data_IF_995505272660
#
_entry.id   IF_995505272660
#
_cell.length_a   1.000
_cell.length_b   1.000
_cell.length_c   1.000
_cell.angle_alpha   90.00
_cell.angle_beta   90.00
_cell.angle_gamma   90.00
#
_symmetry.space_group_name_H-M   'P 1'
#
loop_
_entity.id
_entity.type
_entity.pdbx_description
1 polymer ?
#
# COMPACT_ATOMS: atom_id res chain seq x y z
N UNK A 1 -39.04 -23.00 -36.40
CA UNK A 1 -38.03 -22.69 -36.28
C UNK A 1 -36.59 -22.05 -35.80
N UNK A 2 -37.40 -20.80 -34.70
CA UNK A 2 -35.92 -19.72 -34.28
C UNK A 2 -35.30 -20.08 -33.56
N UNK A 3 -33.82 -20.11 -34.38
CA UNK A 3 -32.66 -20.69 -33.31
C UNK A 3 -32.03 -19.08 -32.87
N UNK A 4 -32.80 -19.21 -31.19
CA UNK A 4 -32.05 -18.59 -30.61
C UNK A 4 -30.20 -18.74 -30.40
N UNK A 5 -29.71 -17.66 -31.21
CA UNK A 5 -28.42 -17.31 -30.92
C UNK A 5 -28.75 -16.31 -29.62
N UNK A 6 -27.32 -16.81 -28.48
CA UNK A 6 -27.39 -16.06 -27.18
C UNK A 6 -27.06 -14.45 -27.82
N UNK A 7 -27.35 -13.78 -27.32
CA UNK A 7 -27.07 -12.00 -26.82
C UNK A 7 -25.97 -11.68 -26.47
N UNK A 8 -24.79 -12.81 -26.48
CA UNK A 8 -23.51 -11.75 -25.45
C UNK A 8 -22.83 -10.78 -25.81
N UNK A 9 -22.63 -9.52 -25.13
CA UNK A 9 -21.86 -8.43 -25.35
C UNK A 9 -20.25 -8.90 -26.02
N UNK A 10 -20.10 -8.58 -26.91
CA UNK A 10 -18.73 -8.66 -27.83
C UNK A 10 -17.26 -8.09 -26.86
N UNK A 11 -17.71 -7.29 -24.92
CA UNK A 11 -17.05 -6.80 -24.27
C UNK A 11 -16.89 -8.16 -23.30
N UNK A 12 -18.23 -8.40 -23.02
CA UNK A 12 -17.58 -9.46 -22.15
C UNK A 12 -16.63 -10.94 -22.49
N UNK A 13 -16.35 -11.05 -23.71
CA UNK A 13 -15.74 -12.14 -24.17
C UNK A 13 -14.24 -11.39 -24.02
N UNK A 14 -13.91 -10.58 -24.10
CA UNK A 14 -12.39 -10.13 -24.20
C UNK A 14 -12.22 -9.90 -22.76
N UNK A 15 -13.11 -9.28 -21.50
CA UNK A 15 -12.78 -9.45 -20.10
C UNK A 15 -12.90 -10.38 -19.61
N UNK A 16 -13.50 -11.59 -20.29
CA UNK A 16 -13.50 -13.11 -19.93
C UNK A 16 -12.20 -13.92 -19.76
N UNK A 17 -10.88 -13.22 -21.06
CA UNK A 17 -9.87 -13.65 -21.21
C UNK A 17 -8.77 -13.03 -20.27
N UNK A 18 -9.15 -11.44 -20.30
CA UNK A 18 -8.19 -10.29 -19.12
C UNK A 18 -8.39 -11.03 -17.65
N UNK A 19 -9.46 -11.59 -17.38
CA UNK A 19 -9.68 -12.23 -15.80
C UNK A 19 -9.18 -13.01 -15.79
N UNK A 20 -8.92 -14.12 -16.84
CA UNK A 20 -8.29 -15.45 -17.07
C UNK A 20 -6.80 -15.16 -16.71
N UNK A 21 -6.51 -13.83 -17.36
CA UNK A 21 -5.23 -13.80 -17.61
C UNK A 21 -4.62 -13.21 -16.46
N UNK A 22 -5.12 -12.51 -15.42
CA UNK A 22 -4.97 -11.54 -14.18
C UNK A 22 -4.60 -13.19 -13.46
N UNK A 23 -5.37 -13.83 -13.40
CA UNK A 23 -4.71 -14.94 -12.39
C UNK A 23 -3.76 -16.14 -12.97
N UNK A 24 -3.59 -16.22 -14.48
CA UNK A 24 -2.58 -17.11 -15.25
C UNK A 24 -1.43 -16.52 -15.40
N UNK A 25 -1.02 -15.85 -15.33
CA UNK A 25 -0.10 -14.96 -16.17
C UNK A 25 0.85 -15.57 -17.34
N UNK A 26 0.83 -16.77 -17.23
CA UNK A 26 1.32 -17.90 -18.89
C UNK A 26 0.36 -17.44 -20.25
N UNK A 27 -0.99 -17.09 -19.98
CA UNK A 27 -2.04 -16.93 -20.48
C UNK A 27 -1.56 -15.51 -21.51
N UNK A 28 -0.83 -14.70 -20.70
CA UNK A 28 -1.13 -13.28 -21.25
C UNK A 28 0.69 -13.47 -22.28
N UNK A 29 1.06 -14.22 -21.85
CA UNK A 29 2.68 -14.60 -22.27
C UNK A 29 2.29 -15.66 -23.95
N UNK A 30 1.33 -16.28 -23.50
CA UNK A 30 1.18 -17.29 -25.12
C UNK A 30 0.43 -16.69 -25.91
N UNK A 31 -0.38 -15.62 -25.58
CA UNK A 31 -0.92 -14.72 -26.40
C UNK A 31 -0.10 -13.45 -26.94
N UNK A 32 0.98 -12.35 -26.38
CA UNK A 32 1.83 -11.94 -26.83
C UNK A 32 2.99 -12.52 -27.71
N UNK A 33 3.34 -13.91 -27.23
CA UNK A 33 4.43 -14.77 -28.36
C UNK A 33 3.77 -15.18 -29.42
N UNK A 34 2.31 -15.70 -29.73
CA UNK A 34 1.45 -15.62 -30.76
C UNK A 34 1.38 -14.67 -31.59
N UNK A 35 1.36 -13.11 -30.89
CA UNK A 35 1.21 -12.25 -32.10
C UNK A 35 2.82 -11.80 -32.46
N UNK A 36 3.63 -11.98 -31.70
CA UNK A 36 5.38 -11.62 -31.97
C UNK A 36 5.94 -12.56 -32.92
N UNK A 37 5.37 -13.81 -32.89
CA UNK A 37 5.30 -14.92 -34.38
C UNK A 37 5.02 -14.63 -34.98
N UNK A 38 3.94 -13.76 -35.16
CA UNK A 38 2.54 -13.62 -36.58
C UNK A 38 3.60 -12.23 -37.23
N UNK A 39 4.59 -11.96 -36.60
CA UNK A 39 5.38 -10.57 -37.14
C UNK A 39 4.31 -9.51 -36.61
N UNK A 40 3.54 -9.37 -35.28
CA UNK A 40 2.53 -8.47 -35.26
C UNK A 40 1.28 -8.55 -35.53
N UNK A 41 0.83 -9.85 -36.40
CA UNK A 41 -0.71 -9.26 -36.78
C UNK A 41 -1.61 -9.65 -35.70
N UNK A 42 -2.64 -8.81 -35.69
CA UNK A 42 -3.58 -9.26 -34.79
C UNK A 42 -4.15 -10.59 -34.92
N UNK A 43 -4.04 -10.98 -36.16
CA UNK A 43 -4.92 -12.45 -36.12
C UNK A 43 -4.05 -13.77 -35.87
N UNK A 44 -3.06 -13.64 -35.66
CA UNK A 44 -1.94 -14.46 -35.07
C UNK A 44 -2.21 -14.70 -33.78
N UNK A 45 -2.66 -13.72 -32.66
CA UNK A 45 -3.37 -13.56 -31.48
C UNK A 45 -4.78 -13.81 -31.50
N UNK A 46 -5.71 -13.86 -32.48
CA UNK A 46 -7.16 -13.90 -32.87
C UNK A 46 -7.02 -15.71 -32.93
N UNK A 47 -6.28 -16.28 -33.38
CA UNK A 47 -5.76 -17.67 -33.91
C UNK A 47 -5.44 -18.16 -32.81
N UNK A 48 -4.26 -17.77 -32.19
CA UNK A 48 -4.38 -18.32 -30.55
C UNK A 48 -5.03 -18.40 -29.42
N UNK A 49 -5.69 -17.09 -29.12
CA UNK A 49 -7.56 -17.10 -28.50
C UNK A 49 -8.05 -18.28 -28.90
N UNK A 50 -8.88 -18.34 -30.00
CA UNK A 50 -9.60 -19.50 -30.35
C UNK A 50 -9.12 -20.89 -30.45
N UNK A 51 -7.95 -21.01 -29.99
CA UNK A 51 -7.07 -22.38 -30.17
C UNK A 51 -6.72 -22.73 -28.67
N UNK A 52 -6.92 -21.84 -27.86
CA UNK A 52 -7.12 -21.93 -26.47
C UNK A 52 -8.62 -21.79 -25.76
N UNK A 53 -9.44 -21.81 -26.67
CA UNK A 53 -10.94 -22.03 -26.49
C UNK A 53 -11.57 -20.76 -25.50
N UNK A 54 -10.81 -19.57 -25.85
CA UNK A 54 -11.72 -18.15 -26.12
C UNK A 54 -12.42 -17.86 -27.07
N UNK A 55 -13.58 -17.90 -27.13
CA UNK A 55 -14.47 -16.76 -28.02
C UNK A 55 -14.48 -15.35 -28.44
N UNK A 56 -13.16 -14.94 -28.52
CA UNK A 56 -12.89 -13.48 -28.44
C UNK A 56 -11.78 -12.99 -29.81
N UNK A 57 -11.49 -11.75 -30.08
CA UNK A 57 -10.29 -11.49 -31.22
C UNK A 57 -9.63 -10.34 -30.31
N UNK A 58 -8.25 -10.33 -31.02
CA UNK A 58 -7.34 -9.78 -30.37
C UNK A 58 -7.79 -8.28 -30.20
N UNK A 59 -8.65 -7.70 -31.17
CA UNK A 59 -9.35 -6.42 -31.17
C UNK A 59 -10.47 -6.37 -29.96
N UNK A 60 -11.14 -7.13 -29.67
CA UNK A 60 -11.91 -7.12 -28.58
C UNK A 60 -11.47 -6.97 -26.95
N UNK A 61 -10.07 -8.14 -27.05
CA UNK A 61 -9.34 -8.00 -25.84
C UNK A 61 -8.55 -6.66 -25.66
N UNK A 62 -8.11 -5.98 -26.55
CA UNK A 62 -7.71 -4.86 -27.27
C UNK A 62 -8.82 -3.81 -26.10
N UNK A 63 -10.27 -3.88 -26.53
CA UNK A 63 -11.00 -2.90 -26.43
C UNK A 63 -11.41 -3.01 -25.11
N UNK A 64 -11.20 -4.32 -23.97
CA UNK A 64 -11.54 -4.62 -23.04
C UNK A 64 -10.42 -4.48 -21.75
N UNK A 65 -9.60 -3.87 -22.57
CA UNK A 65 -8.28 -3.61 -21.94
C UNK A 65 -8.39 -2.23 -21.79
N UNK A 66 -8.47 -1.23 -22.57
CA UNK A 66 -8.95 0.08 -22.76
C UNK A 66 -9.84 0.61 -21.74
N UNK A 67 -11.02 -0.18 -21.99
CA UNK A 67 -12.16 -0.44 -21.11
C UNK A 67 -12.05 -0.25 -19.98
N UNK A 68 -11.55 -1.56 -19.64
CA UNK A 68 -11.06 -1.20 -17.59
C UNK A 68 -9.93 -0.28 -17.44
N UNK A 69 -9.02 0.34 -18.50
CA UNK A 69 -8.20 1.25 -17.56
C UNK A 69 -8.78 2.60 -17.91
N UNK A 70 -9.81 2.72 -18.57
CA UNK A 70 -10.87 4.17 -18.35
C UNK A 70 -12.02 3.93 -17.29
N UNK A 71 -12.44 2.91 -17.15
CA UNK A 71 -13.92 2.87 -16.46
C UNK A 71 -14.07 1.97 -15.25
N UNK A 72 -12.72 1.63 -14.89
CA UNK A 72 -12.28 0.73 -13.78
C UNK A 72 -11.64 0.79 -12.54
N UNK A 73 -11.79 1.32 -11.33
CA UNK A 73 -10.74 1.58 -10.34
C UNK A 73 -10.00 0.30 -9.81
N UNK A 74 -10.92 -1.16 -10.02
CA UNK A 74 -10.36 -1.89 -9.98
C UNK A 74 -9.31 -2.45 -10.70
N UNK A 75 -9.16 -2.22 -11.93
CA UNK A 75 -7.72 -2.29 -13.16
C UNK A 75 -6.60 -1.90 -12.68
N UNK A 76 -6.66 -0.55 -11.61
CA UNK A 76 -5.63 0.05 -11.31
C UNK A 76 -5.01 -0.79 -9.95
N UNK A 77 -5.54 -1.56 -9.44
CA UNK A 77 -5.24 -2.99 -8.29
C UNK A 77 -3.54 -2.33 -8.43
N UNK A 78 -2.71 -2.46 -7.20
CA UNK A 78 -1.10 -2.23 -7.13
C UNK A 78 -1.17 -1.39 -5.84
N UNK A 79 0.30 -1.53 -5.43
CA UNK A 79 0.67 -0.64 -4.78
C UNK A 79 1.69 -0.03 -5.73
N UNK A 80 1.45 1.59 -5.30
CA UNK A 80 2.06 2.49 -6.03
C UNK A 80 3.36 3.08 -5.10
N UNK A 81 4.19 1.82 -4.86
CA UNK A 81 4.74 2.27 -3.76
C UNK A 81 5.91 3.54 -4.06
N UNK A 82 6.14 3.48 -5.16
CA UNK A 82 7.62 4.59 -5.93
C UNK A 82 6.82 6.03 -5.72
N UNK A 83 6.43 6.28 -4.94
CA UNK A 83 5.61 7.56 -4.51
C UNK A 83 6.42 8.86 -4.64
N UNK A 84 6.18 9.82 -5.16
CA UNK A 84 6.83 11.36 -4.41
C UNK A 84 6.31 12.45 -4.23
N UNK A 85 6.76 13.37 -4.12
CA UNK A 85 6.24 14.63 -3.85
C UNK A 85 7.53 15.58 -4.24
N UNK A 86 6.80 17.24 -5.38
CA UNK A 86 7.75 17.70 -5.35
C UNK A 86 7.06 18.95 -5.22
N UNK A 87 7.69 20.17 -4.99
CA UNK A 87 7.58 21.35 -4.89
C UNK A 87 6.71 21.90 -6.26
N UNK A 88 5.76 22.58 -6.58
CA UNK A 88 5.54 23.05 -7.63
C UNK A 88 5.80 24.33 -8.24
N UNK A 89 6.67 25.10 -7.04
CA UNK A 89 7.73 26.45 -7.47
C UNK A 89 9.16 25.77 -7.98
N UNK A 90 9.40 24.32 -7.23
CA UNK A 90 10.69 24.05 -7.73
C UNK A 90 10.58 22.17 -7.80
N UNK A 91 10.70 21.85 -8.87
CA UNK A 91 10.80 20.36 -8.70
C UNK A 91 12.24 19.61 -8.92
N UNK A 92 13.29 20.10 -8.24
CA UNK A 92 14.45 19.75 -8.41
C UNK A 92 14.33 19.18 -6.16
N UNK A 93 13.67 19.74 -5.94
CA UNK A 93 13.60 19.06 -4.48
C UNK A 93 12.20 17.92 -4.58
N UNK A 94 12.76 16.48 -4.77
CA UNK A 94 11.56 15.60 -4.14
C UNK A 94 11.98 14.94 -3.30
N UNK A 95 10.93 14.55 -2.79
CA UNK A 95 10.97 13.80 -1.52
C UNK A 95 10.09 12.37 -1.81
N UNK A 96 10.24 11.36 -0.57
CA UNK A 96 9.03 10.37 -1.00
C UNK A 96 7.64 10.57 -0.54
N UNK A 97 6.54 10.15 -1.28
CA UNK A 97 5.18 10.88 -0.73
C UNK A 97 4.51 9.59 -0.34
N UNK A 98 3.67 9.72 0.07
CA UNK A 98 2.83 8.74 1.21
C UNK A 98 2.11 7.72 -0.12
N UNK A 99 2.56 6.25 0.20
CA UNK A 99 1.96 5.04 -0.54
C UNK A 99 0.69 5.53 -1.01
N UNK A 100 0.05 5.11 -2.18
CA UNK A 100 -1.19 4.70 -3.10
C UNK A 100 -1.35 3.39 -2.63
N UNK A 101 -2.02 2.28 -2.36
CA UNK A 101 -2.57 1.24 -3.06
C UNK A 101 -3.83 1.02 -3.20
N UNK A 102 -3.99 1.37 -4.44
CA UNK A 102 -5.60 0.18 -4.77
C UNK A 102 -5.95 -1.10 -4.63
N UNK A 103 -6.80 -1.34 -4.26
CA UNK A 103 -7.23 -2.95 -2.96
C UNK A 103 -8.63 -3.23 -3.64
N UNK A 104 -8.51 -4.52 -3.43
CA UNK A 104 -9.73 -5.09 -3.74
C UNK A 104 -10.69 -5.72 -2.68
N UNK A 105 -11.60 -5.03 -1.87
CA UNK A 105 -12.46 -6.15 -1.45
C UNK A 105 -12.68 -7.29 -1.40
N UNK A 106 -12.31 -8.37 -0.77
CA UNK A 106 -12.15 -9.50 -0.84
C UNK A 106 -13.75 -10.23 -0.71
N UNK A 107 -14.31 -9.10 0.04
CA UNK A 107 -16.29 -9.53 0.15
C UNK A 107 -16.65 -8.79 -0.66
N UNK A 108 -16.79 -8.10 -1.17
CA UNK A 108 -17.75 -7.16 -2.68
C UNK A 108 -17.30 -6.79 -3.59
N UNK A 109 -15.90 -7.22 -4.18
CA UNK A 109 -15.48 -7.09 -5.31
C UNK A 109 -15.28 -5.82 -5.45
N UNK A 110 -15.26 -4.50 -4.81
CA UNK A 110 -15.62 -3.26 -5.01
C UNK A 110 -13.43 -3.02 -4.94
N UNK A 111 -12.92 -2.12 -5.68
CA UNK A 111 -12.01 -1.71 -5.61
C UNK A 111 -12.24 0.04 -4.59
N UNK A 112 -10.66 -0.20 -3.63
CA UNK A 112 -11.06 0.98 -2.86
C UNK A 112 -9.59 1.83 -2.74
N UNK A 113 -8.92 3.01 -2.70
CA UNK A 113 -7.98 3.29 -1.98
C UNK A 113 -7.34 3.19 -1.13
N UNK A 114 -6.11 3.33 -1.07
CA UNK A 114 -5.45 3.26 0.43
C UNK A 114 -4.28 4.33 0.30
N UNK A 115 -4.14 4.97 1.29
CA UNK A 115 -3.30 6.48 1.28
C UNK A 115 -2.52 6.37 2.92
N UNK A 116 -1.06 5.92 2.71
CA UNK A 116 -0.40 5.72 3.88
C UNK A 116 -0.93 4.89 4.57
N UNK A 117 -1.30 3.90 4.61
CA UNK A 117 -2.28 2.81 5.61
C UNK A 117 -3.87 2.87 5.84
N UNK A 118 -4.23 4.15 5.51
CA UNK A 118 -5.46 4.49 6.15
C UNK A 118 -6.51 3.87 4.66
N UNK A 119 -7.51 3.18 4.51
CA UNK A 119 -8.70 2.96 3.82
C UNK A 119 -9.44 3.88 3.71
N UNK A 120 -9.89 4.26 2.60
CA UNK A 120 -10.44 5.51 2.16
C UNK A 120 -11.94 4.38 2.02
N UNK A 121 -12.70 4.92 2.56
CA UNK A 121 -14.41 4.72 2.22
C UNK A 121 -15.03 4.75 1.21
N UNK A 122 -15.83 4.02 0.51
CA UNK A 122 -16.22 4.24 -1.11
C UNK A 122 -16.94 5.44 -0.74
N UNK A 123 -17.87 5.68 -0.02
CA UNK A 123 -18.72 6.70 -0.05
C UNK A 123 -17.38 8.23 -0.19
N UNK A 124 -16.04 8.23 0.00
CA UNK A 124 -15.11 9.09 0.30
C UNK A 124 -14.33 9.64 -0.87
N UNK A 125 -14.75 8.72 -1.67
CA UNK A 125 -13.47 8.88 -2.87
C UNK A 125 -14.22 9.32 -4.33
N UNK A 126 -13.98 9.80 -5.18
CA UNK A 126 -15.16 10.16 -6.80
C UNK A 126 -13.30 9.35 -7.56
N UNK A 127 -13.98 8.55 -8.25
CA UNK A 127 -14.00 8.02 -9.15
C UNK A 127 -14.22 8.43 -10.75
N UNK A 128 -13.47 9.08 -11.23
CA UNK A 128 -14.13 9.66 -12.94
C UNK A 128 -13.71 8.84 -13.65
N UNK A 129 -14.28 8.35 -14.41
CA UNK A 129 -13.83 7.61 -15.56
C UNK A 129 -13.06 8.96 -16.78
N UNK A 130 -12.45 8.13 -17.89
CA UNK A 130 -11.45 8.88 -18.61
C UNK A 130 -12.71 8.92 -19.65
N UNK A 131 -12.61 9.49 -20.77
CA UNK A 131 -13.27 10.28 -21.71
C UNK A 131 -12.53 10.53 -22.82
N UNK A 132 -12.96 10.40 -24.31
CA UNK A 132 -12.74 10.01 -25.79
C UNK A 132 -11.75 11.56 -25.46
N UNK A 133 -11.86 12.35 -24.94
CA UNK A 133 -11.30 13.64 -24.89
C UNK A 133 -10.04 13.85 -23.60
N UNK A 134 -9.96 13.07 -22.41
CA UNK A 134 -9.11 12.88 -21.85
C UNK A 134 -9.31 11.53 -21.42
N UNK A 135 -8.59 10.77 -22.05
CA UNK A 135 -8.70 9.07 -21.73
C UNK A 135 -8.03 8.24 -20.24
N UNK A 136 -7.45 9.28 -19.88
CA UNK A 136 -6.63 8.75 -18.20
C UNK A 136 -7.84 9.07 -17.12
N UNK A 137 -8.31 8.08 -16.94
CA UNK A 137 -9.17 8.29 -15.29
C UNK A 137 -8.65 9.16 -14.61
N UNK A 138 -9.44 9.69 -13.53
CA UNK A 138 -9.15 10.68 -12.57
C UNK A 138 -9.35 9.70 -11.11
N UNK A 139 -9.05 10.08 -10.07
CA UNK A 139 -9.14 9.78 -8.35
C UNK A 139 -8.71 10.60 -7.67
N UNK A 140 -9.75 11.39 -6.68
CA UNK A 140 -10.06 12.29 -5.53
C UNK A 140 -10.77 11.79 -4.54
N UNK A 141 -10.35 12.32 -3.26
CA UNK A 141 -10.57 11.90 -2.19
C UNK A 141 -10.30 12.91 -0.80
N UNK A 142 -10.65 12.75 -0.01
CA UNK A 142 -10.06 13.65 1.24
C UNK A 142 -9.71 12.56 2.50
N UNK A 143 -8.98 11.92 3.11
CA UNK A 143 -8.38 12.02 4.02
C UNK A 143 -7.77 12.07 5.06
N UNK A 144 -8.34 12.20 6.41
CA UNK A 144 -7.47 12.84 7.59
C UNK A 144 -6.57 11.67 8.11
N UNK A 145 -5.71 11.37 8.52
CA UNK A 145 -4.91 10.23 9.60
C UNK A 145 -3.55 10.94 10.16
N UNK A 146 -3.77 10.02 11.00
CA UNK A 146 -2.68 10.56 11.89
C UNK A 146 -2.02 12.15 12.23
N UNK A 147 -3.28 12.83 12.61
CA UNK A 147 -2.76 14.37 12.95
C UNK A 147 -2.59 15.25 11.28
N UNK A 148 -2.71 14.67 10.45
CA UNK A 148 -2.84 15.30 8.65
C UNK A 148 -3.93 15.21 8.01
N UNK A 149 -4.40 15.92 7.28
CA UNK A 149 -5.49 16.01 6.26
C UNK A 149 -4.52 15.50 4.69
N UNK A 150 -5.16 14.65 4.21
CA UNK A 150 -4.28 14.61 2.87
C UNK A 150 -5.88 14.95 1.96
N UNK A 151 -5.05 16.07 1.20
CA UNK A 151 -6.63 16.19 -0.54
C UNK A 151 -5.73 15.82 -1.56
N UNK A 152 -6.30 14.48 -2.06
CA UNK A 152 -5.55 13.77 -3.28
C UNK A 152 -6.44 14.14 -4.63
N UNK A 153 -5.51 14.41 -5.65
CA UNK A 153 -6.36 14.42 -7.23
C UNK A 153 -5.13 14.10 -8.13
N UNK A 154 -5.37 12.73 -8.44
CA UNK A 154 -4.75 12.25 -9.36
C UNK A 154 -5.56 11.78 -10.47
N UNK A 155 -4.27 11.95 -11.62
CA UNK A 155 -5.32 10.90 -12.94
C UNK A 155 -4.17 10.26 -12.78
N UNK A 156 -4.77 8.88 -13.31
CA UNK A 156 -4.35 7.26 -13.81
C UNK A 156 -3.50 7.47 -14.90
N UNK A 157 -2.79 7.67 -15.37
CA UNK A 157 -1.80 7.06 -16.86
C UNK A 157 -0.94 5.29 -17.13
N UNK A 158 -0.84 5.08 -18.21
CA UNK A 158 -0.60 3.49 -18.61
C UNK A 158 0.12 4.37 -19.89
N UNK A 159 1.50 3.28 -19.93
CA UNK A 159 1.80 3.35 -21.22
C UNK A 159 1.53 1.74 -21.69
N UNK A 160 0.38 1.99 -22.60
CA UNK A 160 0.50 0.93 -23.33
C UNK A 160 1.78 -0.34 -24.21
N UNK A 161 1.83 -2.08 -23.39
CA UNK A 161 2.59 -2.21 -24.02
C UNK A 161 3.05 -2.46 -25.76
N UNK A 162 2.39 -2.17 -26.29
CA UNK A 162 2.24 -1.76 -27.79
C UNK A 162 1.49 -0.43 -28.67
N UNK A 163 2.08 0.03 -29.92
CA UNK A 163 1.11 0.53 -30.54
C UNK A 163 0.36 0.42 -31.82
N UNK A 164 -0.58 0.50 -32.29
CA UNK A 164 -1.72 0.24 -33.22
C UNK A 164 -1.36 1.02 -34.16
N UNK A 165 -0.74 0.88 -35.44
CA UNK A 165 -1.12 1.84 -36.72
C UNK A 165 -1.98 0.84 -37.43
N UNK A 166 -3.07 2.11 -38.31
CA UNK A 166 -3.33 3.10 -37.98
C UNK A 166 -4.06 3.27 -36.81
N UNK A 167 -3.55 4.30 -35.76
CA UNK A 167 -4.24 4.52 -34.72
C UNK A 167 -5.96 4.29 -34.91
N UNK A 168 -6.43 3.33 -33.63
CA UNK A 168 -7.66 3.12 -33.59
C UNK A 168 -8.70 4.32 -33.45
N UNK A 169 -10.18 4.26 -34.05
CA UNK A 169 -10.79 5.79 -34.08
C UNK A 169 -11.71 5.48 -32.39
N UNK A 170 -11.34 6.80 -31.75
CA UNK A 170 -12.13 6.61 -30.74
C UNK A 170 -13.35 7.85 -30.09
N UNK A 171 -14.53 7.72 -30.22
CA UNK A 171 -14.72 5.97 -30.13
C UNK A 171 -14.44 4.85 -30.68
N UNK A 172 -14.28 3.54 -30.63
CA UNK A 172 -14.35 2.87 -31.78
C UNK A 172 -15.79 2.28 -32.20
N UNK A 173 -16.42 2.47 -33.35
CA UNK A 173 -18.07 1.83 -34.06
C UNK A 173 -18.03 0.72 -33.07
N UNK A 174 -19.56 0.48 -33.14
CA UNK A 174 -19.74 -0.63 -32.09
C UNK A 174 -19.77 -1.92 -33.84
N UNK A 175 -19.85 -1.26 -34.47
CA UNK A 175 -19.73 -2.47 -36.22
C UNK A 175 -18.08 -2.13 -36.99
N UNK A 176 -17.42 -1.75 -36.15
CA UNK A 176 -15.95 -2.16 -36.21
C UNK A 176 -15.48 -3.36 -36.43
N UNK A 177 -15.58 -4.23 -37.82
CA UNK A 177 -14.89 -4.97 -38.44
C UNK A 177 -13.00 -5.44 -38.36
N UNK A 178 -12.47 -4.42 -37.52
CA UNK A 178 -11.30 -5.09 -37.69
C UNK A 178 -10.66 -4.96 -39.27
N UNK A 179 -9.89 -3.91 -39.29
CA UNK A 179 -8.72 -3.62 -40.66
C UNK A 179 -7.33 -4.21 -40.46
N UNK A 180 -6.50 -3.96 -41.59
CA UNK A 180 -5.31 -4.49 -40.78
C UNK A 180 -4.31 -3.50 -40.61
N UNK A 181 -4.42 -3.55 -39.19
CA UNK A 181 -3.34 -3.25 -38.30
C UNK A 181 -1.77 -4.01 -38.12
N UNK A 182 -1.51 -2.98 -37.93
CA UNK A 182 0.32 -3.38 -37.30
C UNK A 182 0.58 -3.01 -35.95
N UNK A 183 1.28 -4.04 -35.13
CA UNK A 183 1.94 -3.36 -34.19
C UNK A 183 3.25 -2.92 -34.20
N UNK A 184 3.87 -1.36 -34.30
CA UNK A 184 4.70 -0.87 -34.50
C UNK A 184 5.69 -1.24 -33.82
N UNK A 185 5.44 -0.74 -32.04
CA UNK A 185 6.39 -1.20 -31.24
C UNK A 185 6.10 -2.07 -30.09
N UNK A 186 6.75 -2.48 -29.35
CA UNK A 186 6.55 -3.10 -28.07
C UNK A 186 7.68 -2.41 -26.86
N UNK A 187 7.33 -1.37 -25.76
CA UNK A 187 8.41 -1.03 -25.07
C UNK A 187 7.33 -1.73 -23.57
N UNK A 188 8.25 -1.29 -22.64
CA UNK A 188 7.44 -2.30 -21.51
C UNK A 188 6.93 -1.27 -20.66
N UNK A 189 5.56 -1.76 -20.68
CA UNK A 189 4.21 -0.35 -20.57
C UNK A 189 4.35 -1.12 -18.96
N UNK A 190 3.72 0.01 -18.22
CA UNK A 190 3.59 0.49 -16.53
C UNK A 190 2.73 1.07 -16.50
N UNK A 191 1.98 1.01 -15.14
CA UNK A 191 0.77 1.89 -14.62
C UNK A 191 1.23 2.56 -13.88
N UNK A 192 0.75 3.80 -13.94
CA UNK A 192 1.61 5.25 -13.20
C UNK A 192 0.50 6.34 -12.73
N UNK A 193 0.68 6.89 -11.92
CA UNK A 193 -0.08 8.05 -11.29
C UNK A 193 0.74 9.45 -12.13
N UNK A 194 -0.03 10.67 -11.54
CA UNK A 194 0.33 11.71 -11.64
C UNK A 194 -0.92 13.34 -11.13
N UNK A 195 -0.80 13.93 -10.13
CA UNK A 195 -1.33 14.96 -9.83
C UNK A 195 -0.75 15.96 -9.06
N UNK A 196 -1.86 16.22 -7.53
CA UNK A 196 -1.58 16.87 -6.63
C UNK A 196 -1.87 16.22 -5.38
N UNK A 197 -0.75 16.56 -4.27
CA UNK A 197 -1.79 16.23 -2.74
C UNK A 197 -1.63 17.18 -2.10
N UNK A 198 -2.65 17.56 -1.37
CA UNK A 198 -2.74 18.65 -0.32
C UNK A 198 -2.74 18.36 1.04
N UNK A 199 -1.28 18.01 1.36
CA UNK A 199 -0.79 17.93 3.18
C UNK A 199 -0.88 19.21 3.95
N UNK A 200 -1.98 19.42 4.95
CA UNK A 200 -2.21 20.13 5.50
C UNK A 200 -2.10 21.39 5.19
N UNK A 201 -3.17 22.01 3.82
CA UNK A 201 -3.46 23.51 3.17
C UNK A 201 -2.48 23.34 2.25
N UNK A 202 -0.50 22.75 2.31
CA UNK A 202 0.02 23.14 1.49
C UNK A 202 0.32 21.73 0.27
N UNK A 203 0.12 22.21 -0.93
CA UNK A 203 -0.10 21.59 -2.58
C UNK A 203 1.29 21.54 -3.19
N UNK A 204 1.17 19.82 -3.30
CA UNK A 204 2.51 19.38 -3.74
C UNK A 204 1.98 18.79 -5.31
N UNK A 205 2.87 19.05 -6.03
CA UNK A 205 2.89 17.61 -7.04
C UNK A 205 3.30 16.55 -6.28
N UNK A 206 2.22 15.28 -7.00
CA UNK A 206 1.92 14.07 -6.30
C UNK A 206 2.27 12.90 -7.99
N UNK A 207 3.58 11.85 -7.83
CA UNK A 207 3.24 11.10 -8.95
C UNK A 207 3.80 9.76 -8.06
N UNK A 208 3.38 8.69 -8.58
CA UNK A 208 3.51 7.30 -8.58
C UNK A 208 3.48 6.08 -9.16
N UNK A 209 4.44 4.85 -8.95
CA UNK A 209 4.68 4.53 -9.70
C UNK A 209 4.85 3.16 -9.02
N UNK A 210 4.11 1.90 -10.17
CA UNK A 210 3.88 0.44 -9.32
C UNK A 210 5.52 0.10 -8.80
N UNK A 211 5.55 -0.08 -7.49
CA UNK A 211 6.72 -0.76 -6.94
C UNK A 211 7.04 -1.04 -5.14
N UNK A 212 8.10 -1.14 -5.35
CA UNK A 212 8.05 -1.14 -3.81
C UNK A 212 7.74 -0.23 -2.62
N UNK A 213 7.25 0.51 -1.93
CA UNK A 213 6.59 1.13 -0.90
C UNK A 213 8.17 1.60 -0.11
N UNK A 214 8.31 3.28 -0.49
CA UNK A 214 9.23 4.00 -0.42
C UNK A 214 8.84 4.92 1.14
N UNK A 215 7.62 4.65 1.44
CA UNK A 215 7.04 5.36 2.58
C UNK A 215 6.30 4.44 2.91
N UNK A 216 5.81 4.31 4.61
CA UNK A 216 5.34 3.32 5.35
C UNK A 216 4.41 4.10 6.32
N UNK A 217 3.27 3.23 6.67
CA UNK A 217 2.22 3.52 7.75
C UNK A 217 2.61 3.68 8.73
N UNK A 218 2.38 4.39 9.81
CA UNK A 218 2.72 4.35 11.29
C UNK A 218 2.56 2.93 11.67
N UNK A 219 1.44 2.11 11.37
CA UNK A 219 1.65 0.54 11.66
C UNK A 219 2.64 0.03 11.49
N UNK A 220 3.48 0.28 10.85
CA UNK A 220 4.73 -0.82 10.15
C UNK A 220 5.73 -0.70 10.98
N UNK A 221 5.85 0.65 11.99
CA UNK A 221 6.73 1.18 12.80
C UNK A 221 6.03 0.77 14.60
N UNK A 222 5.34 -0.38 14.38
CA UNK A 222 5.19 -0.29 15.77
C UNK A 222 5.75 -1.68 16.72
N UNK A 223 6.18 -1.59 18.08
CA UNK A 223 6.66 -2.02 18.72
C UNK A 223 7.32 -1.39 19.87
N UNK A 224 8.04 -2.18 20.59
CA UNK A 224 8.93 -1.59 21.98
C UNK A 224 10.36 -1.02 20.98
N UNK A 225 10.59 -0.07 21.52
CA UNK A 225 11.64 0.74 20.90
C UNK A 225 12.66 1.05 22.48
N UNK A 226 13.48 0.29 22.84
CA UNK A 226 13.91 -0.15 24.17
C UNK A 226 15.29 -0.01 24.24
N UNK A 227 16.01 -0.18 23.14
CA UNK A 227 17.44 0.14 23.19
C UNK A 227 17.91 1.77 22.17
N UNK A 228 17.47 2.97 23.39
CA UNK A 228 17.39 4.08 22.62
C UNK A 228 19.06 4.63 23.21
N UNK A 229 19.34 5.62 22.58
CA UNK A 229 20.32 6.90 23.27
C UNK A 229 20.13 8.41 22.99
N UNK A 230 20.58 9.24 24.10
CA UNK A 230 20.79 10.64 24.31
C UNK A 230 22.17 10.95 23.72
N UNK A 231 22.19 11.69 22.68
CA UNK A 231 23.58 12.49 22.45
C UNK A 231 22.96 14.03 22.50
N UNK A 232 23.55 14.86 23.70
CA UNK A 232 23.22 16.26 23.75
C UNK A 232 23.94 17.06 22.69
N UNK A 233 22.93 17.90 22.26
CA UNK A 233 23.80 18.66 21.30
C UNK A 233 25.29 19.07 21.14
N UNK A 234 26.14 18.93 20.51
CA UNK A 234 27.23 19.29 20.24
C UNK A 234 28.14 18.50 21.07
N UNK A 235 27.83 17.47 21.84
CA UNK A 235 28.49 16.29 22.28
C UNK A 235 28.54 14.66 21.54
N UNK A 236 29.68 14.15 21.64
CA UNK A 236 29.68 12.73 20.97
C UNK A 236 29.71 11.77 22.15
N UNK A 237 29.35 12.00 23.47
CA UNK A 237 28.84 11.08 24.64
C UNK A 237 27.46 10.93 24.45
N UNK A 238 26.80 9.45 24.32
CA UNK A 238 25.76 9.15 24.46
C UNK A 238 25.27 8.46 25.74
N UNK A 239 24.19 8.57 25.93
CA UNK A 239 23.55 8.10 27.55
C UNK A 239 22.45 7.00 26.89
N UNK A 240 22.20 6.41 27.71
CA UNK A 240 20.39 5.74 27.39
C UNK A 240 19.42 6.55 27.64
N UNK A 241 18.75 6.47 26.41
CA UNK A 241 17.82 7.17 26.34
C UNK A 241 16.53 6.83 26.77
N UNK A 242 15.52 7.71 27.38
CA UNK A 242 14.03 6.96 27.57
C UNK A 242 13.51 5.94 26.44
N UNK A 243 12.67 4.99 26.59
CA UNK A 243 12.24 3.93 25.81
C UNK A 243 11.07 4.60 25.09
N UNK A 244 11.05 4.05 23.44
CA UNK A 244 9.54 4.89 23.19
C UNK A 244 8.78 3.51 22.93
N UNK A 245 7.47 3.37 23.00
CA UNK A 245 6.59 2.41 22.46
C UNK A 245 5.55 2.87 21.30
N UNK A 246 5.14 2.09 20.42
CA UNK A 246 4.48 2.82 19.43
C UNK A 246 2.96 1.18 19.49
N UNK A 247 2.22 1.33 19.75
CA UNK A 247 0.74 0.47 19.33
C UNK A 247 -0.24 1.03 19.62
N UNK A 248 -1.23 0.03 18.46
CA UNK A 248 -2.55 0.17 18.13
C UNK A 248 -3.20 0.39 19.66
N UNK A 249 -4.17 1.34 19.72
CA UNK A 249 -4.93 1.64 20.81
C UNK A 249 -6.44 0.60 20.60
N UNK A 250 -6.28 -0.40 19.87
CA UNK A 250 -7.39 -0.86 19.96
C UNK A 250 -8.95 -0.09 19.07
N UNK A 251 -9.13 0.90 19.03
CA UNK A 251 -10.33 1.75 18.65
C UNK A 251 -9.66 2.09 16.64
N UNK A 252 -8.25 1.75 16.31
CA UNK A 252 -8.00 1.43 15.01
C UNK A 252 -6.79 2.56 15.12
N UNK A 253 -6.67 2.97 15.73
CA UNK A 253 -6.09 4.54 16.35
C UNK A 253 -4.67 4.21 17.18
N UNK A 254 -3.38 4.82 17.66
CA UNK A 254 -2.09 4.37 17.98
C UNK A 254 -2.00 5.62 19.52
N UNK A 255 -1.42 5.08 20.44
CA UNK A 255 -0.95 5.25 21.28
C UNK A 255 0.65 4.90 21.23
N UNK A 256 1.48 6.14 21.29
CA UNK A 256 2.51 6.87 21.67
C UNK A 256 3.41 6.98 22.85
N UNK A 257 3.88 6.31 23.06
CA UNK A 257 4.51 6.50 24.77
C UNK A 257 6.20 6.52 24.69
N UNK A 258 6.41 7.63 25.42
CA UNK A 258 7.67 7.97 25.20
C UNK A 258 8.64 8.12 27.28
N UNK A 259 9.06 7.36 27.72
CA UNK A 259 9.70 7.23 29.25
C UNK A 259 8.49 6.46 30.17
N UNK A 260 7.22 6.02 29.72
CA UNK A 260 5.88 5.58 30.07
C UNK A 260 5.01 6.46 30.05
N UNK A 261 5.29 7.43 30.01
CA UNK A 261 4.08 8.78 29.00
C UNK A 261 3.73 8.47 28.57
N UNK A 262 2.25 8.33 28.21
CA UNK A 262 1.42 8.24 27.16
C UNK A 262 1.67 10.12 26.01
N UNK A 263 2.02 10.30 24.92
CA UNK A 263 2.08 11.40 24.30
C UNK A 263 0.85 11.95 23.88
N UNK A 264 0.67 13.19 23.96
CA UNK A 264 -1.09 13.75 23.65
C UNK A 264 -0.31 14.25 22.34
N UNK A 265 -1.19 14.57 21.25
CA UNK A 265 -1.60 15.62 20.52
C UNK A 265 0.02 15.53 19.32
N UNK A 266 0.47 14.22 19.15
CA UNK A 266 1.37 13.83 18.35
C UNK A 266 0.97 13.77 16.63
N UNK A 267 1.58 13.86 16.20
CA UNK A 267 1.33 13.58 14.57
C UNK A 267 2.21 12.84 13.67
N UNK A 268 1.76 12.02 13.00
CA UNK A 268 2.88 11.57 11.89
C UNK A 268 2.56 11.67 11.11
N UNK A 269 3.49 11.92 10.16
CA UNK A 269 3.69 12.27 8.57
C UNK A 269 4.67 10.79 7.69
N UNK A 270 3.47 10.20 7.17
CA UNK A 270 3.95 8.49 6.24
C UNK A 270 4.96 9.21 5.12
N UNK A 271 4.84 10.40 4.89
CA UNK A 271 5.43 11.12 3.54
C UNK A 271 7.11 11.15 3.97
N UNK A 272 7.60 11.75 5.45
CA UNK A 272 8.67 11.31 6.02
C UNK A 272 9.11 10.27 6.32
N UNK A 273 7.86 9.42 6.68
CA UNK A 273 7.80 8.49 8.25
C UNK A 273 8.29 9.08 9.58
N UNK A 274 7.85 10.41 9.63
CA UNK A 274 8.01 11.27 10.41
C UNK A 274 6.92 11.24 12.11
N UNK A 275 7.49 10.22 13.08
CA UNK A 275 6.57 11.00 14.05
C UNK A 275 7.09 12.30 14.82
N UNK A 276 6.27 13.19 15.28
CA UNK A 276 6.27 14.56 16.32
C UNK A 276 5.46 14.94 17.29
N UNK A 277 5.56 15.47 18.40
CA UNK A 277 4.85 16.21 19.64
C UNK A 277 5.81 17.55 20.01
N UNK A 278 4.66 17.88 20.31
CA UNK A 278 5.24 19.27 21.28
C UNK A 278 5.07 19.47 22.33
N UNK A 279 5.70 20.58 23.18
CA UNK A 279 5.86 20.33 24.92
C UNK A 279 4.10 20.92 24.82
N UNK A 280 3.06 21.09 24.39
CA UNK A 280 2.16 21.16 24.45
C UNK A 280 1.26 20.13 25.01
N UNK A 281 0.98 20.15 26.31
CA UNK A 281 0.34 18.94 26.76
C UNK A 281 1.16 17.61 27.19
N UNK A 282 2.46 18.13 26.89
CA UNK A 282 3.44 16.93 27.10
C UNK A 282 4.27 17.75 28.19
N UNK A 283 5.50 16.49 28.61
CA UNK A 283 6.77 17.23 29.24
C UNK A 283 7.69 17.09 28.21
N UNK A 284 7.73 16.87 27.27
CA UNK A 284 8.87 16.34 26.60
C UNK A 284 8.17 16.61 24.94
N UNK A 285 9.02 16.86 23.88
CA UNK A 285 8.62 17.19 22.71
C UNK A 285 9.53 16.41 21.66
N UNK A 286 9.39 16.19 20.69
CA UNK A 286 9.89 14.83 19.73
C UNK A 286 9.79 15.38 18.25
N UNK A 287 10.62 14.70 17.39
CA UNK A 287 10.77 14.54 16.11
C UNK A 287 11.75 13.50 15.59
N UNK A 288 10.84 12.65 14.92
CA UNK A 288 11.64 11.11 14.74
C UNK A 288 11.36 10.89 13.51
N UNK A 289 12.46 10.33 12.78
CA UNK A 289 12.12 9.61 11.61
C UNK A 289 12.23 8.74 11.59
N UNK A 290 11.71 7.52 11.14
CA UNK A 290 11.80 6.19 11.40
C UNK A 290 12.38 5.58 9.91
N UNK A 291 13.12 4.81 10.14
CA UNK A 291 13.94 4.13 9.00
C UNK A 291 14.56 2.52 9.43
N UNK A 292 14.19 1.91 8.01
CA UNK A 292 15.18 0.49 8.21
C UNK A 292 16.58 0.47 8.47
N UNK A 293 17.01 -0.05 9.63
CA UNK A 293 18.21 -0.01 9.94
C UNK A 293 18.81 -0.95 9.02
N UNK A 294 20.06 -0.69 8.29
CA UNK A 294 20.75 -1.70 7.80
C UNK A 294 21.73 -2.51 9.22
N UNK A 295 22.62 -3.32 9.05
CA UNK A 295 23.68 -4.19 9.29
C UNK A 295 24.90 -2.74 9.09
N UNK A 296 25.85 -2.14 9.87
CA UNK A 296 26.63 -1.45 9.82
C UNK A 296 28.29 -1.77 10.80
N UNK A 297 29.27 -2.29 10.18
CA UNK A 297 30.48 -2.38 10.99
C UNK A 297 30.28 -3.91 12.08
N UNK A 298 30.05 -3.74 12.84
CA UNK A 298 30.07 -4.80 14.26
C UNK A 298 28.70 -4.96 14.50
N UNK A 299 27.51 -4.23 14.05
CA UNK A 299 26.15 -4.23 14.47
C UNK A 299 25.28 -5.11 13.37
N UNK A 300 25.35 -6.47 13.96
CA UNK A 300 24.11 -7.65 13.28
C UNK A 300 22.71 -7.02 12.69
N UNK A 301 22.28 -6.03 13.81
CA UNK A 301 20.47 -5.49 13.66
C UNK A 301 20.23 -5.39 12.30
N UNK A 302 19.26 -5.78 11.60
CA UNK A 302 18.69 -5.38 10.76
C UNK A 302 17.21 -5.53 10.67
N UNK A 303 16.52 -4.38 10.78
CA UNK A 303 15.38 -3.98 11.27
C UNK A 303 15.05 -1.91 11.49
N UNK A 304 13.64 -2.54 11.95
CA UNK A 304 13.34 -0.98 12.46
C UNK A 304 14.03 -0.20 13.31
N UNK A 305 14.35 0.95 13.15
CA UNK A 305 14.64 2.26 14.12
C UNK A 305 14.29 3.43 13.55
N UNK A 306 14.50 4.61 14.59
CA UNK A 306 14.22 5.57 14.61
C UNK A 306 15.35 7.14 14.54
N UNK A 307 15.94 7.66 14.21
CA UNK A 307 16.30 8.86 14.22
C UNK A 307 16.12 10.24 14.35
N UNK A 308 15.92 11.14 15.43
CA UNK A 308 15.73 12.41 15.71
C UNK A 308 16.27 13.19 16.70
N UNK A 309 15.34 14.14 17.47
CA UNK A 309 15.59 14.91 18.72
C UNK A 309 14.47 14.58 19.36
N UNK A 310 14.89 14.80 20.74
CA UNK A 310 14.44 14.43 21.93
C UNK A 310 14.54 15.61 22.72
N UNK A 311 13.52 16.32 23.29
CA UNK A 311 13.35 17.81 24.20
C UNK A 311 13.07 17.66 25.69
N UNK A 312 13.65 17.65 26.43
CA UNK A 312 13.12 17.64 28.07
C UNK A 312 13.80 18.99 29.13
N UNK A 313 13.34 19.30 29.66
CA UNK A 313 13.78 20.75 30.69
C UNK A 313 14.49 21.54 29.60
N UNK A 314 13.74 21.87 28.74
CA UNK A 314 14.43 22.39 27.20
C UNK A 314 15.81 22.21 27.11
N UNK A 315 16.37 20.80 27.29
CA UNK A 315 18.00 20.70 26.80
C UNK A 315 16.97 19.79 25.65
N UNK A 316 18.02 19.77 24.18
CA UNK A 316 17.90 19.01 23.09
C UNK A 316 18.66 17.71 23.02
N UNK A 317 18.14 16.76 22.71
CA UNK A 317 19.10 15.64 22.39
C UNK A 317 18.87 14.99 20.88
N UNK A 318 20.00 14.56 20.06
CA UNK A 318 20.02 13.52 19.40
C UNK A 318 19.03 12.66 20.10
N UNK A 319 18.03 11.51 19.40
CA UNK A 319 17.64 10.43 20.07
C UNK A 319 17.30 9.75 18.72
N UNK A 320 18.06 8.40 19.23
CA UNK A 320 17.94 7.14 18.33
C UNK A 320 17.57 6.16 19.07
N UNK A 321 16.84 5.14 18.49
CA UNK A 321 16.51 3.98 19.16
C UNK A 321 16.57 3.04 17.89
N UNK A 322 16.75 1.54 18.15
CA UNK A 322 16.12 0.25 17.68
C UNK A 322 15.33 -0.34 18.11
N UNK A 323 14.37 -1.44 17.22
CA UNK A 323 13.40 -2.14 17.73
C UNK A 323 14.22 -3.42 18.98
N UNK A 324 13.48 -3.23 20.02
CA UNK A 324 13.97 -4.41 20.84
C UNK A 324 13.12 -5.75 21.36
N UNK A 325 14.16 -6.54 21.45
CA UNK A 325 13.16 -7.25 22.92
C UNK A 325 12.66 -6.88 23.48
N UNK A 326 11.24 -7.33 23.96
CA UNK A 326 10.62 -7.02 25.02
C UNK A 326 11.27 -7.78 26.21
N UNK A 327 11.09 -7.62 27.44
CA UNK A 327 12.08 -8.00 28.59
C UNK A 327 10.58 -8.14 29.88
N UNK A 328 9.33 -8.09 29.67
CA UNK A 328 8.66 -7.88 30.60
C UNK A 328 7.43 -7.46 29.74
N UNK A 329 6.24 -8.04 29.95
CA UNK A 329 4.89 -8.13 29.47
C UNK A 329 4.20 -6.59 29.14
N UNK A 330 4.84 -5.58 29.85
CA UNK A 330 4.17 -4.42 28.98
C UNK A 330 5.15 -3.68 28.65
N UNK A 331 6.59 -3.99 27.93
CA UNK A 331 7.16 -3.83 27.02
C UNK A 331 6.81 -4.85 25.56
N UNK A 332 6.46 -6.00 26.04
CA UNK A 332 5.75 -6.76 24.81
C UNK A 332 4.19 -5.99 24.03
N UNK A 333 4.21 -4.77 24.02
CA UNK A 333 3.19 -3.81 23.57
C UNK A 333 3.40 -3.60 22.15
N UNK A 334 2.03 -4.14 21.18
CA UNK A 334 2.29 -4.47 19.91
C UNK A 334 1.85 -5.19 19.28
N UNK A 335 1.40 -4.68 17.57
CA UNK A 335 0.82 -6.00 17.14
C UNK A 335 1.95 -6.90 16.76
N UNK A 336 1.72 -8.42 17.06
CA UNK A 336 2.69 -9.64 17.05
C UNK A 336 2.42 -10.36 15.57
N UNK A 337 2.17 -9.61 14.43
CA UNK A 337 2.42 -10.41 12.73
C UNK A 337 1.08 -11.48 13.09
N UNK A 338 1.36 -12.11 12.02
CA UNK A 338 0.66 -13.79 11.89
C UNK A 338 1.28 -14.78 13.06
N UNK A 339 0.39 -14.93 13.49
CA UNK A 339 0.20 -16.49 14.64
C UNK A 339 0.24 -17.75 13.89
N UNK A 340 1.25 -18.62 14.13
CA UNK A 340 1.20 -19.91 13.59
C UNK A 340 0.29 -20.95 14.41
N UNK A 341 -0.33 -21.59 13.89
CA UNK A 341 -1.27 -22.38 14.60
C UNK A 341 -0.64 -23.86 14.66
N UNK A 342 0.18 -24.32 15.26
CA UNK A 342 0.55 -26.04 15.13
C UNK A 342 -0.56 -26.99 16.27
N UNK A 343 -1.07 -28.28 15.24
CA UNK A 343 -1.91 -29.31 15.45
C UNK A 343 -1.03 -29.59 17.20
N UNK A 344 -1.83 -29.45 17.90
CA UNK A 344 -0.94 -29.90 19.01
C UNK A 344 -1.15 -32.14 18.87
N UNK A 345 -1.37 -32.14 18.00
CA UNK A 345 -1.00 -34.20 17.32
C UNK A 345 -0.08 -33.85 16.42
N UNK A 346 0.40 -32.87 15.65
CA UNK A 346 1.58 -33.08 14.95
C UNK A 346 2.96 -32.64 15.87
N UNK A 347 3.91 -33.71 15.38
CA UNK A 347 5.32 -33.21 15.88
C UNK A 347 6.18 -32.48 15.00
N UNK A 348 5.53 -31.71 13.50
CA UNK A 348 6.27 -31.66 12.34
C UNK A 348 5.63 -30.74 11.71
N UNK A 349 6.54 -29.27 11.93
CA UNK A 349 6.05 -27.89 11.52
C UNK A 349 4.98 -27.12 10.44
N UNK A 350 5.62 -29.24 9.48
CA UNK A 350 4.20 -29.10 8.49
C UNK A 350 3.18 -28.55 7.89
N UNK A 351 2.73 -28.99 9.54
CA UNK A 351 0.99 -29.10 9.61
C UNK A 351 0.56 -27.66 10.04
N UNK A 352 1.62 -26.90 10.26
CA UNK A 352 1.08 -25.10 10.70
C UNK A 352 0.48 -24.63 9.68
N UNK A 353 -0.49 -23.97 10.38
CA UNK A 353 -1.26 -23.15 9.73
C UNK A 353 -1.25 -21.37 9.87
N UNK A 354 -1.47 -20.48 9.18
CA UNK A 354 -1.62 -18.85 9.38
C UNK A 354 -2.81 -18.85 10.39
N UNK A 355 -2.80 -18.14 11.75
CA UNK A 355 -3.49 -18.29 12.48
C UNK A 355 -3.70 -16.18 12.99
N UNK A 356 -4.89 -16.29 13.93
CA UNK A 356 -5.15 -15.15 14.41
C UNK A 356 -4.26 -13.91 14.18
N UNK A 357 -4.10 -12.56 14.12
CA UNK A 357 -3.03 -11.43 14.55
C UNK A 357 -3.38 -11.83 15.99
N UNK A 358 -2.17 -11.12 16.58
CA UNK A 358 -1.84 -11.45 18.13
C UNK A 358 -1.44 -9.82 18.56
N UNK A 359 -2.52 -9.63 19.34
CA UNK A 359 -2.36 -7.92 19.83
C UNK A 359 -1.90 -7.43 21.39
N UNK A 360 -0.86 -7.25 21.54
CA UNK A 360 -0.86 -6.62 23.15
C UNK A 360 -0.86 -5.39 23.09
N UNK A 361 -1.64 -4.77 24.25
CA UNK A 361 -1.81 -3.26 24.70
C UNK A 361 -1.52 -3.33 25.63
N UNK A 362 -1.87 -1.57 25.97
CA UNK A 362 -2.45 -1.56 27.71
C UNK A 362 -3.79 -0.37 27.40
N UNK A 363 -4.66 -1.02 28.48
CA UNK A 363 -5.23 -0.60 29.39
C UNK A 363 -5.42 -0.20 30.55
N UNK A 364 -5.40 1.16 30.71
CA UNK A 364 -5.69 1.23 32.19
C UNK A 364 -4.16 0.96 32.83
N UNK A 365 -2.64 1.03 32.29
CA UNK A 365 -1.66 0.97 32.31
C UNK A 365 -1.74 -0.82 33.20
N UNK A 366 -2.35 -1.76 32.71
CA UNK A 366 -2.45 -3.50 32.63
C UNK A 366 -2.71 -4.07 31.44
N UNK A 367 -1.27 -4.73 31.43
CA UNK A 367 -1.30 -5.56 29.95
C UNK A 367 -2.56 -6.47 29.23
N UNK A 368 -3.08 -6.09 28.58
CA UNK A 368 -4.06 -6.97 27.64
C UNK A 368 -4.05 -7.53 26.13
N UNK A 369 -3.91 -9.05 26.38
CA UNK A 369 -3.79 -10.09 25.17
C UNK A 369 -4.91 -9.76 24.37
N UNK A 370 -4.96 -9.66 23.22
CA UNK A 370 -6.03 -9.77 22.14
C UNK A 370 -5.94 -10.56 21.13
N UNK A 371 -7.01 -11.44 20.79
CA UNK A 371 -6.50 -12.61 19.35
C UNK A 371 -7.36 -11.88 18.51
N UNK A 372 -7.09 -11.19 17.03
CA UNK A 372 -8.07 -11.07 16.46
C UNK A 372 -8.26 -11.85 14.73
N UNK A 373 -9.30 -12.62 15.05
CA UNK A 373 -9.86 -13.22 13.96
C UNK A 373 -10.14 -12.81 12.31
N UNK A 374 -9.85 -11.50 11.97
CA UNK A 374 -10.04 -10.87 11.02
C UNK A 374 -11.82 -11.18 10.60
N UNK A 375 -12.36 -11.06 11.39
CA UNK A 375 -14.14 -11.22 11.05
C UNK A 375 -14.73 -10.72 12.41
N UNK A 376 -14.07 -9.42 12.74
CA UNK A 376 -14.61 -8.78 14.18
C UNK A 376 -14.88 -9.33 14.99
N UNK A 377 -14.30 -10.72 15.41
CA UNK A 377 -14.46 -11.47 16.67
C UNK A 377 -12.90 -11.50 17.13
N UNK A 378 -13.20 -10.64 18.27
CA UNK A 378 -11.99 -10.59 19.03
C UNK A 378 -12.24 -11.39 20.66
N UNK A 379 -11.21 -12.16 20.61
CA UNK A 379 -10.84 -12.77 21.92
C UNK A 379 -10.17 -11.85 22.83
N UNK A 380 -10.42 -11.00 24.27
CA UNK A 380 -9.25 -10.69 25.22
C UNK A 380 -9.07 -11.85 25.96
N UNK A 381 -7.52 -12.52 26.13
CA UNK A 381 -7.55 -13.38 27.47
C UNK A 381 -7.39 -12.45 28.25
N UNK A 382 -8.05 -12.62 29.36
CA UNK A 382 -7.97 -11.97 31.06
C UNK A 382 -6.41 -11.61 31.30
N UNK A 383 -5.85 -11.27 32.22
CA UNK A 383 -4.90 -11.39 32.62
C UNK A 383 -4.43 -12.13 34.06
N UNK A 384 -5.44 -12.72 34.25
CA UNK A 384 -5.67 -14.02 34.76
C UNK A 384 -5.06 -15.33 34.71
N UNK A 385 -5.01 -15.28 32.91
CA UNK A 385 -4.91 -16.79 32.17
C UNK A 385 -3.17 -16.47 32.07
N UNK A 386 -2.60 -15.18 31.65
CA UNK A 386 -1.74 -15.27 31.31
C UNK A 386 -0.57 -15.92 32.43
N UNK A 387 -0.09 -17.25 32.51
CA UNK A 387 1.07 -18.06 32.42
C UNK A 387 2.67 -17.29 32.33
N UNK A 388 3.28 -16.61 33.15
CA UNK A 388 5.01 -16.07 32.93
C UNK A 388 5.62 -17.73 32.77
N UNK A 389 6.49 -17.47 32.01
CA UNK A 389 8.02 -18.29 31.88
C UNK A 389 8.70 -17.91 32.28
N UNK A 390 9.54 -18.19 33.83
CA UNK A 390 10.32 -17.59 34.45
C UNK A 390 11.43 -16.94 33.20
#
# INVERSE_FOLDING_TARGET
MTANQPTTNPYTEGQSFLAAAINNPSLINGYVTAIKNGNGNPQAGTTWLTQNGYQTTSLQVYQALLFGLQNELGFWQGVYGLSQLSDPSNSNNTQNGPVLTIAIDSNTGNAYPILGGSIIPTSDFTFTPGTNTSPYPSLSFTVSQYGYTYGVNITFCYYLPFTISPPLPNPIPSNFSGGNYTVESVSGGGTWFQGTITINGTQWNYIGELGQPVSFPLSFWTGYYGTTTFTPSGSSQSSQGQALILQPDGSGGFTVTVGGETIQNWTYNCALNQLAWTTTNNSTAGNLTFLQVQPSGSSTYNGPGFTGTYTDGGTTYTYNGILSTPKSLNQWVGSYGVTVLSPSSSNDDSDDVLGPELNLYLSNNSPQVQINFGNNQIATIPPSALKFFP
#
